data_IF_193518515340
#
_entry.id   IF_193518515340
#
_cell.length_a   1.000
_cell.length_b   1.000
_cell.length_c   1.000
_cell.angle_alpha   90.00
_cell.angle_beta   90.00
_cell.angle_gamma   90.00
#
_symmetry.space_group_name_H-M   'P 1'
#
loop_
_entity.id
_entity.type
_entity.pdbx_description
1 polymer ?
#
# COMPACT_ATOMS: atom_id res chain seq x y z
N UNK A 1 -13.80 27.81 -33.41
CA UNK A 1 -13.60 26.60 -32.48
C UNK A 1 -12.36 26.35 -31.86
N UNK A 2 -11.99 25.40 -30.81
CA UNK A 2 -11.06 25.68 -30.02
C UNK A 2 -10.15 24.06 -30.50
N UNK A 3 -9.23 24.30 -30.80
CA UNK A 3 -7.56 23.61 -30.75
C UNK A 3 -7.40 22.42 -29.28
N UNK A 4 -7.84 20.95 -30.00
CA UNK A 4 -7.89 20.27 -29.23
C UNK A 4 -5.96 19.94 -28.39
N UNK A 5 -5.57 20.32 -26.91
CA UNK A 5 -4.06 19.65 -26.85
C UNK A 5 -4.15 18.44 -26.89
N UNK A 6 -3.42 17.41 -27.50
CA UNK A 6 -2.95 16.08 -27.71
C UNK A 6 -1.55 15.70 -26.34
N UNK A 7 -1.57 14.87 -25.46
CA UNK A 7 -0.93 15.00 -24.21
C UNK A 7 0.27 13.94 -25.45
N UNK A 8 1.24 14.14 -25.11
CA UNK A 8 2.40 12.97 -26.10
C UNK A 8 2.46 11.60 -25.42
N UNK A 9 2.07 10.33 -26.14
CA UNK A 9 2.16 9.35 -25.01
C UNK A 9 3.08 8.52 -24.55
N UNK A 10 4.60 9.23 -24.42
CA UNK A 10 5.23 8.94 -24.38
C UNK A 10 5.43 8.53 -22.38
N UNK A 11 4.97 9.48 -21.41
CA UNK A 11 4.98 9.08 -20.19
C UNK A 11 4.40 8.08 -19.53
N UNK A 12 3.10 7.71 -20.98
CA UNK A 12 1.98 6.80 -19.98
C UNK A 12 2.49 5.20 -20.27
N UNK A 13 4.06 5.20 -20.82
CA UNK A 13 4.46 3.73 -21.32
C UNK A 13 5.37 3.18 -20.55
N UNK A 14 6.74 4.43 -19.96
CA UNK A 14 6.89 4.37 -18.83
C UNK A 14 6.95 3.97 -17.37
N UNK A 15 5.78 4.40 -17.58
CA UNK A 15 4.99 4.14 -15.82
C UNK A 15 4.71 2.52 -15.59
N UNK A 16 3.77 2.06 -16.95
CA UNK A 16 3.56 0.13 -16.75
C UNK A 16 4.81 -0.38 -17.04
N UNK A 17 5.61 0.23 -17.86
CA UNK A 17 7.42 -0.47 -17.64
C UNK A 17 8.09 -0.49 -16.36
N UNK A 18 7.96 0.56 -15.55
CA UNK A 18 8.41 0.55 -13.93
C UNK A 18 8.00 -0.31 -13.12
N UNK A 19 6.32 -0.88 -13.04
CA UNK A 19 5.83 -1.12 -12.81
C UNK A 19 5.69 -2.67 -13.19
N UNK A 20 6.15 -3.12 -14.43
CA UNK A 20 6.46 -4.23 -14.85
C UNK A 20 8.20 -4.76 -14.18
N UNK A 21 8.52 -4.27 -14.10
CA UNK A 21 10.37 -4.26 -13.76
C UNK A 21 10.65 -4.06 -12.44
N UNK A 22 9.86 -4.15 -11.77
CA UNK A 22 9.98 -3.71 -9.89
C UNK A 22 10.25 -2.52 -9.70
N UNK A 23 11.10 -1.93 -11.07
CA UNK A 23 11.86 -0.40 -10.35
C UNK A 23 11.04 0.49 -10.33
N UNK A 24 10.45 0.87 -9.22
CA UNK A 24 9.62 2.28 -9.06
C UNK A 24 10.56 3.33 -8.55
N UNK A 25 10.51 4.29 -9.27
CA UNK A 25 11.17 5.85 -9.33
C UNK A 25 11.40 5.78 -7.68
N UNK A 26 12.80 5.78 -7.04
CA UNK A 26 12.92 6.21 -5.43
C UNK A 26 12.03 7.24 -4.99
N UNK A 27 11.68 8.44 -5.55
CA UNK A 27 10.92 9.44 -5.43
C UNK A 27 9.59 9.20 -5.24
N UNK A 28 8.73 8.03 -5.62
CA UNK A 28 7.28 7.91 -5.19
C UNK A 28 7.48 7.01 -4.11
N UNK A 29 7.53 7.11 -2.86
CA UNK A 29 7.61 6.80 -1.53
C UNK A 29 5.96 6.73 -0.79
N UNK A 30 5.09 6.37 -1.77
CA UNK A 30 3.87 6.48 -1.55
C UNK A 30 3.46 5.20 -0.44
N UNK A 31 2.35 5.55 0.21
CA UNK A 31 1.86 4.63 1.44
C UNK A 31 1.52 3.19 0.63
N UNK A 32 0.77 3.53 -0.72
CA UNK A 32 0.11 2.34 -1.71
C UNK A 32 1.60 1.30 -1.81
N UNK A 33 2.54 1.70 -2.37
CA UNK A 33 3.51 1.47 -2.88
C UNK A 33 4.63 0.20 -1.95
N UNK A 34 4.27 1.03 -0.57
CA UNK A 34 4.89 0.31 0.72
C UNK A 34 4.20 -0.68 0.78
N UNK A 35 2.62 -0.13 1.03
CA UNK A 35 2.15 -1.57 1.34
C UNK A 35 2.05 -2.72 0.30
N UNK A 36 1.85 -2.41 -1.26
CA UNK A 36 2.00 -3.52 -2.04
C UNK A 36 3.38 -4.24 -2.04
N UNK A 37 4.51 -3.34 -1.62
CA UNK A 37 5.78 -4.39 -1.43
C UNK A 37 5.60 -5.42 -0.14
N UNK A 38 4.72 -4.79 0.68
CA UNK A 38 4.07 -5.76 2.14
C UNK A 38 3.23 -6.78 1.83
N UNK A 39 2.88 -7.11 0.71
CA UNK A 39 1.79 -8.06 0.70
C UNK A 39 2.52 -9.16 1.31
N UNK A 40 1.32 -10.14 1.63
CA UNK A 40 1.93 -11.28 2.76
C UNK A 40 2.27 -11.48 3.57
N UNK A 41 2.61 -9.65 4.60
CA UNK A 41 3.04 -9.89 5.56
C UNK A 41 1.49 -9.43 6.44
N UNK A 42 1.82 -9.81 8.04
CA UNK A 42 0.70 -9.62 8.99
C UNK A 42 0.88 -7.94 8.97
N UNK A 43 -0.81 -7.63 8.97
CA UNK A 43 -0.42 -6.08 9.67
C UNK A 43 -1.52 -5.80 10.53
N UNK A 44 -1.42 -4.65 11.14
CA UNK A 44 -2.67 -4.19 11.89
C UNK A 44 -2.88 -2.63 11.39
N UNK A 45 -3.78 -2.28 10.78
CA UNK A 45 -4.59 -0.94 10.03
C UNK A 45 -5.29 -0.24 11.28
N UNK A 46 -5.16 0.76 11.53
CA UNK A 46 -5.81 1.47 12.74
C UNK A 46 -6.46 2.84 11.69
N UNK A 47 -7.55 2.76 12.03
CA UNK A 47 -8.68 3.63 11.57
C UNK A 47 -9.41 4.88 11.99
N UNK A 48 -9.48 6.39 11.60
CA UNK A 48 -10.87 7.01 12.27
C UNK A 48 -11.96 7.27 11.69
N UNK A 49 -13.30 6.78 12.03
CA UNK A 49 -14.06 7.04 10.83
C UNK A 49 -14.55 8.25 11.59
N UNK A 50 -15.56 9.38 10.61
CA UNK A 50 -15.76 10.51 10.97
C UNK A 50 -16.35 11.27 12.15
N UNK A 51 -15.85 12.14 13.11
CA UNK A 51 -15.89 12.90 14.19
C UNK A 51 -17.51 12.42 14.61
N UNK A 52 -18.05 12.04 15.28
CA UNK A 52 -19.59 11.46 15.56
C UNK A 52 -20.85 10.52 14.67
N UNK A 53 -19.48 9.76 14.08
CA UNK A 53 -20.00 8.27 13.48
C UNK A 53 -20.31 7.60 14.56
N UNK A 54 -20.71 6.92 14.67
CA UNK A 54 -21.31 5.75 15.61
C UNK A 54 -20.37 4.49 15.51
N UNK A 55 -19.50 4.76 14.57
CA UNK A 55 -17.82 4.20 14.42
C UNK A 55 -16.72 4.11 15.38
N UNK A 56 -16.18 5.28 15.38
CA UNK A 56 -15.41 5.89 16.20
C UNK A 56 -13.96 5.33 15.49
N UNK A 57 -13.03 4.79 15.94
CA UNK A 57 -11.78 4.36 15.88
C UNK A 57 -12.20 2.70 15.70
N UNK A 58 -11.43 2.11 14.49
CA UNK A 58 -11.30 0.59 14.57
C UNK A 58 -9.94 0.26 14.23
N UNK A 59 -9.70 -0.98 14.70
CA UNK A 59 -8.63 -1.76 14.34
C UNK A 59 -8.89 -3.05 13.36
N UNK A 60 -8.27 -3.04 12.48
CA UNK A 60 -8.01 -4.05 11.62
C UNK A 60 -6.80 -5.56 11.69
N UNK A 61 -7.10 -6.10 12.20
CA UNK A 61 -5.62 -7.05 12.04
C UNK A 61 -5.73 -8.30 11.16
N UNK A 62 -4.45 -8.46 10.31
CA UNK A 62 -4.80 -9.45 9.07
C UNK A 62 -3.46 -9.57 8.53
N UNK A 63 -3.39 -10.50 7.54
CA UNK A 63 -2.45 -10.41 6.16
C UNK A 63 -2.67 -9.39 4.78
N UNK A 64 -1.95 -8.69 4.99
CA UNK A 64 -2.23 -7.69 3.21
C UNK A 64 -2.05 -8.70 2.05
N UNK A 65 -3.48 -8.47 1.43
CA UNK A 65 -3.65 -9.33 0.18
C UNK A 65 -3.15 -7.95 -0.65
N UNK A 66 -3.93 -7.20 -0.98
CA UNK A 66 -3.36 -6.04 -1.97
C UNK A 66 -3.56 -4.76 -1.23
N UNK A 67 -3.06 -3.90 -1.78
CA UNK A 67 -3.45 -2.07 -1.49
C UNK A 67 -3.45 -1.44 -2.83
N UNK A 68 -4.25 -0.65 -3.07
CA UNK A 68 -4.56 0.43 -4.47
C UNK A 68 -4.33 1.91 -3.73
N UNK A 69 -4.47 2.75 -4.65
CA UNK A 69 -4.57 4.03 -4.91
C UNK A 69 -5.07 4.67 -3.34
N UNK A 70 -6.52 3.73 -2.74
CA UNK A 70 -7.24 4.56 -2.29
C UNK A 70 -8.13 3.66 -0.88
N UNK A 71 -6.89 2.06 -0.97
CA UNK A 71 -7.61 1.02 -0.44
C UNK A 71 -6.35 0.40 -0.16
N UNK A 72 -7.31 -0.66 1.01
CA UNK A 72 -6.40 -1.56 1.66
C UNK A 72 -6.54 -3.02 1.45
N UNK A 73 -6.65 -3.87 0.62
CA UNK A 73 -7.64 -5.27 1.42
C UNK A 73 -6.61 -6.10 2.30
N UNK A 74 -6.91 -6.32 3.18
CA UNK A 74 -6.34 -7.66 4.45
C UNK A 74 -7.32 -8.59 4.54
N UNK A 75 -7.03 -9.81 4.52
CA UNK A 75 -7.74 -10.92 5.05
C UNK A 75 -6.97 -11.28 6.40
N UNK A 76 -8.45 -11.15 7.31
CA UNK A 76 -8.57 -12.14 8.74
C UNK A 76 -8.92 -13.50 8.74
N UNK A 77 -7.70 -14.10 8.76
CA UNK A 77 -7.48 -15.74 9.03
C UNK A 77 -8.54 -16.25 10.11
N UNK A 78 -8.54 -15.65 11.08
CA UNK A 78 -9.49 -16.22 12.55
C UNK A 78 -10.76 -16.07 12.26
N UNK A 79 -11.28 -15.20 11.36
CA UNK A 79 -12.52 -14.78 11.09
C UNK A 79 -13.32 -15.39 9.58
N UNK A 80 -12.06 -15.40 8.65
CA UNK A 80 -12.28 -15.91 7.07
C UNK A 80 -12.96 -14.52 6.60
N UNK A 81 -12.90 -13.64 7.07
CA UNK A 81 -13.63 -12.12 6.74
C UNK A 81 -12.52 -11.09 5.64
N UNK A 82 -12.72 -10.60 4.41
CA UNK A 82 -11.99 -9.63 4.48
C UNK A 82 -12.13 -8.24 3.75
N UNK A 83 -11.20 -7.59 4.69
CA UNK A 83 -11.66 -6.01 4.35
C UNK A 83 -10.92 -5.09 3.56
N UNK A 84 -12.25 -4.86 2.60
CA UNK A 84 -11.42 -3.26 1.67
C UNK A 84 -12.00 -2.18 2.48
N UNK A 85 -11.04 -1.62 2.69
CA UNK A 85 -10.46 -0.33 3.78
C UNK A 85 -10.34 0.78 3.31
N UNK A 86 -10.86 1.98 3.15
CA UNK A 86 -10.53 2.82 2.66
C UNK A 86 -9.37 3.68 3.02
N UNK A 87 -8.26 4.04 2.47
CA UNK A 87 -7.45 5.22 2.76
C UNK A 87 -7.28 6.39 3.71
N UNK A 88 -8.38 6.68 2.93
CA UNK A 88 -8.88 8.03 3.44
C UNK A 88 -9.21 8.17 5.20
N UNK A 89 -9.62 7.21 5.60
CA UNK A 89 -9.49 6.82 7.32
C UNK A 89 -8.34 6.41 7.78
N UNK A 90 -7.45 6.15 7.21
CA UNK A 90 -6.39 5.19 7.27
C UNK A 90 -5.17 6.16 8.57
N UNK A 91 -5.11 6.14 9.73
CA UNK A 91 -4.22 6.62 10.82
C UNK A 91 -3.04 6.36 10.69
N UNK A 92 -2.61 5.10 10.70
CA UNK A 92 -1.54 4.38 10.85
C UNK A 92 -1.15 2.93 10.63
N UNK A 93 -0.47 1.81 9.77
CA UNK A 93 -0.39 0.72 10.42
C UNK A 93 0.99 0.06 10.68
N UNK A 94 0.26 -0.95 11.47
CA UNK A 94 2.02 -1.59 12.46
C UNK A 94 2.11 -3.21 11.46
N UNK A 95 3.52 -3.57 11.69
CA UNK A 95 3.94 -4.45 11.18
C UNK A 95 4.35 -5.65 12.08
N UNK A 96 4.06 -6.83 12.47
CA UNK A 96 4.74 -7.33 13.38
C UNK A 96 6.20 -7.82 12.64
N UNK A 97 6.58 -7.54 11.71
CA UNK A 97 7.92 -7.81 10.92
C UNK A 97 8.53 -6.44 10.57
N UNK A 98 10.07 -6.81 9.72
CA UNK A 98 10.39 -5.52 9.24
C UNK A 98 10.03 -4.78 7.71
N UNK A 99 9.51 -3.49 7.95
CA UNK A 99 8.86 -2.73 6.62
C UNK A 99 10.06 -3.27 5.37
N UNK A 100 9.00 -3.38 4.46
CA UNK A 100 9.91 -3.86 2.92
C UNK A 100 9.34 -1.95 2.68
N UNK A 101 10.46 -1.54 2.70
CA UNK A 101 10.35 -0.12 2.09
C UNK A 101 10.82 0.52 0.61
N UNK A 102 12.05 -0.59 0.45
CA UNK A 102 12.28 -0.38 -1.52
C UNK A 102 11.92 -1.84 -2.36
N UNK A 103 12.02 -1.76 -3.37
CA UNK A 103 12.05 -2.47 -3.89
C UNK A 103 13.92 -3.18 -3.52
N UNK A 104 13.55 -4.72 -3.57
CA UNK A 104 15.58 -5.50 -3.30
C UNK A 104 15.80 -5.44 -2.04
N UNK A 105 14.74 -4.73 -0.72
CA UNK A 105 15.49 -4.57 -0.13
C UNK A 105 15.33 -5.68 0.83
N UNK A 106 14.69 -7.05 0.54
CA UNK A 106 14.47 -8.36 0.80
C UNK A 106 16.01 -9.23 0.73
N UNK A 107 16.86 -8.61 -0.35
CA UNK A 107 18.60 -9.29 -0.68
C UNK A 107 18.93 -8.70 0.28
N UNK A 108 18.50 -7.31 1.00
CA UNK A 108 20.25 -6.66 2.06
C UNK A 108 19.72 -7.02 3.48
N UNK A 109 18.89 -7.97 4.25
CA UNK A 109 18.56 -7.88 5.35
C UNK A 109 19.22 -9.08 6.14
N UNK A 110 19.80 -9.94 5.33
CA UNK A 110 20.69 -11.22 5.23
C UNK A 110 21.85 -11.06 6.25
N UNK A 111 22.47 -10.01 6.50
CA UNK A 111 24.00 -10.09 6.10
C UNK A 111 24.36 -8.97 7.49
N UNK A 112 23.70 -8.26 8.31
CA UNK A 112 24.04 -7.36 9.74
C UNK A 112 24.04 -8.41 10.68
N UNK A 113 24.91 -8.83 11.20
CA UNK A 113 25.37 -9.51 12.83
C UNK A 113 25.06 -7.84 13.51
N UNK A 114 24.31 -7.93 14.42
CA UNK A 114 24.65 -6.62 15.55
C UNK A 114 26.13 -6.93 16.30
#
# INVERSE_FOLDING_TARGET
MPQGYSIPPQQQVQAQFAVATGQLPIEQSYIENILRLNKGKKATVYMTFERGSSLGTKTFTGTIEAAGRDHIIISDATTGKRYLLLMVYLDYVEFDEAITYLPGQLGAYSSRPY
#
